data_IF_333615744447
#
_entry.id   IF_333615744447
#
_cell.length_a   1.000
_cell.length_b   1.000
_cell.length_c   1.000
_cell.angle_alpha   90.00
_cell.angle_beta   90.00
_cell.angle_gamma   90.00
#
_symmetry.space_group_name_H-M   'P 1'
#
loop_
_entity.id
_entity.type
_entity.pdbx_description
1 polymer ?
#
# COMPACT_ATOMS: atom_id res chain seq x y z
N UNK A 1 15.58 -13.09 -24.03
CA UNK A 1 15.27 -14.23 -24.00
C UNK A 1 14.04 -14.07 -24.68
N UNK A 2 13.24 -15.49 -25.24
CA UNK A 2 11.85 -15.52 -25.84
C UNK A 2 11.54 -17.13 -25.56
N UNK A 3 10.13 -17.15 -25.56
CA UNK A 3 9.43 -18.41 -25.30
C UNK A 3 8.70 -18.50 -26.18
N UNK A 4 8.01 -19.38 -26.62
CA UNK A 4 6.64 -19.24 -27.40
C UNK A 4 6.02 -21.06 -26.31
N UNK A 5 4.53 -20.41 -26.66
CA UNK A 5 3.53 -21.74 -25.94
C UNK A 5 2.13 -21.63 -27.36
N UNK A 6 1.43 -22.71 -27.11
CA UNK A 6 0.16 -22.94 -27.65
C UNK A 6 -1.06 -22.62 -26.72
N UNK A 7 -1.72 -22.23 -27.21
CA UNK A 7 -2.51 -21.99 -25.92
C UNK A 7 -3.58 -23.22 -26.16
N UNK A 8 -4.60 -23.99 -25.36
CA UNK A 8 -5.09 -24.75 -25.23
C UNK A 8 -6.07 -24.27 -24.47
N UNK A 9 -7.73 -23.99 -24.60
CA UNK A 9 -8.82 -23.54 -24.07
C UNK A 9 -8.74 -22.16 -24.11
N UNK A 10 -7.77 -21.59 -24.67
CA UNK A 10 -7.68 -20.37 -24.29
C UNK A 10 -6.70 -19.84 -23.44
N UNK A 11 -6.01 -21.25 -22.74
CA UNK A 11 -4.95 -20.64 -21.97
C UNK A 11 -3.65 -21.01 -22.59
N UNK A 12 -2.33 -20.54 -22.11
CA UNK A 12 -0.93 -20.70 -22.48
C UNK A 12 -0.19 -20.62 -21.33
N UNK A 13 0.38 -21.43 -20.64
CA UNK A 13 1.15 -21.65 -19.72
C UNK A 13 2.98 -21.24 -20.28
N UNK A 14 3.22 -20.31 -20.00
CA UNK A 14 4.57 -20.37 -20.65
C UNK A 14 5.65 -19.79 -19.55
N UNK A 15 6.52 -20.74 -19.42
CA UNK A 15 8.04 -20.65 -18.58
C UNK A 15 9.22 -19.83 -18.66
N UNK A 16 10.01 -19.34 -18.77
CA UNK A 16 10.89 -18.19 -19.50
C UNK A 16 12.12 -18.16 -17.97
N UNK A 17 13.40 -18.47 -18.43
CA UNK A 17 14.55 -18.47 -17.19
C UNK A 17 15.14 -17.44 -17.70
N UNK A 18 15.15 -16.09 -16.58
CA UNK A 18 16.24 -15.09 -16.75
C UNK A 18 17.06 -15.24 -15.94
N UNK A 19 18.38 -15.54 -16.42
CA UNK A 19 19.59 -15.64 -15.38
C UNK A 19 20.06 -14.23 -15.16
N UNK A 20 20.58 -14.14 -13.34
CA UNK A 20 21.14 -13.50 -13.15
C UNK A 20 20.27 -11.63 -13.22
N UNK A 21 19.27 -11.63 -13.28
CA UNK A 21 18.63 -10.28 -13.09
C UNK A 21 18.62 -9.35 -12.42
N UNK A 22 18.56 -8.13 -12.62
CA UNK A 22 18.73 -7.06 -11.73
C UNK A 22 17.53 -7.19 -11.17
N UNK A 23 17.89 -7.23 -9.67
CA UNK A 23 16.58 -7.29 -8.65
C UNK A 23 16.00 -5.63 -8.89
N UNK A 24 14.56 -5.66 -8.57
CA UNK A 24 14.20 -4.59 -8.21
C UNK A 24 13.88 -4.48 -6.65
N UNK A 25 13.72 -3.26 -6.37
CA UNK A 25 13.97 -2.88 -4.96
C UNK A 25 13.35 -0.71 -4.99
N UNK A 26 13.11 -0.68 -4.02
CA UNK A 26 12.93 0.40 -3.61
C UNK A 26 13.95 2.09 -3.61
N UNK A 27 15.11 1.58 -3.31
CA UNK A 27 16.65 2.52 -4.05
C UNK A 27 17.14 2.27 -5.47
N UNK A 28 17.00 0.66 -6.19
CA UNK A 28 17.10 0.44 -7.66
C UNK A 28 16.12 0.08 -7.69
N UNK A 29 14.71 0.62 -8.56
CA UNK A 29 13.75 0.00 -9.12
C UNK A 29 13.85 -0.84 -10.44
N UNK A 30 14.24 -1.95 -10.56
CA UNK A 30 14.59 -1.99 -12.69
C UNK A 30 13.80 -2.79 -12.68
N UNK A 31 12.82 -1.90 -14.13
CA UNK A 31 12.51 -2.79 -14.53
C UNK A 31 12.31 -3.20 -15.73
N UNK A 32 12.32 -4.66 -16.33
CA UNK A 32 12.31 -5.16 -17.44
C UNK A 32 10.74 -4.58 -18.22
N UNK A 33 10.92 -4.92 -19.65
CA UNK A 33 9.57 -4.68 -20.56
C UNK A 33 9.42 -6.12 -21.11
N UNK A 34 8.26 -7.31 -20.29
CA UNK A 34 7.75 -8.42 -20.99
C UNK A 34 7.12 -7.92 -22.05
N UNK A 35 7.87 -8.60 -23.22
CA UNK A 35 6.74 -8.39 -24.19
C UNK A 35 5.70 -9.65 -24.62
N UNK A 36 4.15 -9.52 -24.55
CA UNK A 36 3.78 -10.58 -24.74
C UNK A 36 2.58 -10.66 -26.23
N UNK A 37 2.76 -11.43 -26.96
CA UNK A 37 2.27 -11.58 -28.77
C UNK A 37 1.80 -12.81 -28.82
N UNK A 38 0.46 -11.88 -28.65
CA UNK A 38 -0.87 -13.42 -29.32
C UNK A 38 -0.12 -13.68 -30.90
N UNK A 39 -0.35 -14.58 -31.96
CA UNK A 39 -0.32 -15.02 -33.22
C UNK A 39 -1.38 -15.95 -33.47
N UNK A 40 -1.74 -16.16 -34.69
CA UNK A 40 -2.64 -17.12 -35.01
C UNK A 40 -2.24 -17.69 -36.30
N UNK A 41 -2.35 -18.91 -36.46
CA UNK A 41 -1.75 -19.55 -37.89
C UNK A 41 -2.44 -19.08 -39.28
N UNK A 42 -2.38 -18.99 -40.25
CA UNK A 42 -2.86 -19.01 -41.39
C UNK A 42 -2.97 -20.22 -42.09
N UNK A 43 -3.99 -20.45 -43.06
CA UNK A 43 -4.27 -21.76 -43.63
C UNK A 43 -3.04 -22.13 -44.65
N UNK A 44 -2.21 -20.74 -44.92
CA UNK A 44 -0.67 -21.48 -46.04
C UNK A 44 0.41 -21.57 -44.81
N UNK A 45 0.05 -22.11 -43.73
CA UNK A 45 1.71 -21.76 -42.45
C UNK A 45 2.27 -20.46 -42.02
N UNK A 46 1.41 -19.60 -42.45
CA UNK A 46 2.35 -18.21 -42.00
C UNK A 46 1.53 -17.78 -40.50
N UNK A 47 2.24 -17.12 -39.63
CA UNK A 47 1.67 -16.41 -38.43
C UNK A 47 1.23 -15.30 -38.58
N UNK A 48 -0.12 -14.66 -38.48
CA UNK A 48 -0.68 -13.18 -38.12
C UNK A 48 -0.34 -12.84 -36.88
N UNK A 49 0.07 -11.93 -36.39
CA UNK A 49 0.54 -11.07 -35.38
C UNK A 49 -1.30 -10.91 -35.17
N UNK A 50 -1.86 -11.03 -33.60
CA UNK A 50 -2.95 -10.82 -33.15
C UNK A 50 -3.26 -9.42 -32.43
N UNK A 51 -1.95 -9.57 -31.73
CA UNK A 51 -2.11 -8.41 -30.46
C UNK A 51 -0.56 -8.61 -29.95
N UNK A 52 -0.53 -7.62 -29.44
CA UNK A 52 1.18 -7.02 -28.90
C UNK A 52 0.91 -6.52 -27.74
N UNK A 53 1.37 -6.96 -26.57
CA UNK A 53 1.08 -6.08 -25.21
C UNK A 53 2.71 -6.08 -24.35
N UNK A 54 3.03 -5.03 -24.35
CA UNK A 54 4.33 -4.58 -23.56
C UNK A 54 3.65 -4.50 -21.92
N UNK A 55 4.56 -5.23 -20.82
CA UNK A 55 4.19 -5.61 -19.52
C UNK A 55 5.16 -5.30 -18.40
N UNK A 56 5.73 -4.34 -17.82
CA UNK A 56 6.58 -4.02 -17.16
C UNK A 56 6.28 -5.13 -15.62
N UNK A 57 7.76 -5.59 -15.60
CA UNK A 57 8.19 -6.67 -14.64
C UNK A 57 9.28 -6.21 -14.05
N UNK A 58 9.40 -6.64 -12.45
CA UNK A 58 10.29 -6.29 -11.85
C UNK A 58 10.69 -7.96 -10.67
N UNK A 59 11.83 -8.70 -10.88
CA UNK A 59 12.65 -9.40 -10.04
C UNK A 59 12.66 -8.89 -8.91
N UNK A 60 11.97 -10.05 -8.01
CA UNK A 60 12.68 -9.36 -6.47
C UNK A 60 12.02 -10.75 -5.62
N UNK A 61 12.65 -10.91 -4.20
CA UNK A 61 12.25 -11.85 -3.17
C UNK A 61 11.66 -11.31 -2.25
N UNK A 62 10.73 -11.08 -1.55
CA UNK A 62 10.00 -11.21 -0.47
C UNK A 62 10.15 -12.27 0.34
N UNK A 63 10.50 -12.37 2.04
CA UNK A 63 10.29 -13.53 2.71
C UNK A 63 10.45 -12.66 4.04
N UNK A 64 9.87 -13.49 5.11
CA UNK A 64 10.32 -13.09 6.55
C UNK A 64 10.84 -14.19 6.81
N UNK A 65 12.31 -13.55 7.39
CA UNK A 65 13.38 -15.12 7.92
C UNK A 65 14.26 -14.77 9.13
N UNK A 66 14.14 -15.48 10.21
CA UNK A 66 14.33 -14.97 11.40
C UNK A 66 13.19 -13.85 11.70
N UNK A 67 12.83 -14.00 12.09
CA UNK A 67 11.54 -12.40 12.88
C UNK A 67 11.90 -11.20 11.73
N UNK A 68 12.82 -11.35 10.40
CA UNK A 68 12.84 -10.37 9.96
C UNK A 68 12.10 -10.01 8.72
N UNK A 69 11.37 -9.05 8.54
CA UNK A 69 11.16 -8.81 6.44
C UNK A 69 12.28 -8.39 6.09
N UNK A 70 12.48 -9.19 4.78
CA UNK A 70 13.33 -8.96 3.72
C UNK A 70 12.76 -8.88 2.49
N UNK A 71 13.77 -8.13 2.02
CA UNK A 71 13.61 -7.52 0.24
C UNK A 71 14.80 -7.81 0.04
N UNK A 72 14.89 -9.46 -1.53
CA UNK A 72 16.45 -10.04 -1.99
C UNK A 72 17.07 -10.28 -1.02
N UNK A 73 16.84 -10.55 -0.13
CA UNK A 73 17.64 -11.02 1.69
C UNK A 73 17.78 -10.07 1.79
N UNK A 74 17.89 -8.91 2.13
CA UNK A 74 18.23 -8.36 2.60
C UNK A 74 17.26 -7.56 3.85
N UNK A 75 17.19 -7.00 5.08
CA UNK A 75 16.15 -6.76 6.00
C UNK A 75 16.28 -5.04 5.81
N UNK A 76 14.80 -5.11 5.49
CA UNK A 76 14.11 -3.93 5.43
C UNK A 76 13.77 -2.47 6.62
N UNK A 77 14.41 -1.41 6.39
CA UNK A 77 13.49 -0.76 7.17
C UNK A 77 12.31 0.44 6.93
N UNK A 78 11.40 -0.11 7.05
CA UNK A 78 10.08 0.72 6.83
C UNK A 78 9.46 2.33 7.22
N UNK A 79 10.13 2.97 6.35
CA UNK A 79 9.98 4.52 6.56
C UNK A 79 8.28 4.66 5.66
N UNK A 80 7.56 4.41 6.36
CA UNK A 80 6.69 4.43 5.61
C UNK A 80 5.52 5.68 6.20
N UNK A 81 4.23 5.57 5.76
CA UNK A 81 3.10 6.76 5.24
C UNK A 81 1.99 5.84 5.00
N UNK A 82 0.95 6.13 5.47
CA UNK A 82 -0.29 6.11 5.00
C UNK A 82 -1.14 6.86 3.76
N UNK A 83 -1.35 6.68 3.38
CA UNK A 83 -2.02 7.72 2.17
C UNK A 83 -3.30 7.01 1.63
N UNK A 84 -4.04 8.27 1.56
CA UNK A 84 -5.40 8.61 1.55
C UNK A 84 -5.37 9.03 -0.22
N UNK A 85 -6.34 8.76 -1.25
CA UNK A 85 -6.54 9.09 -1.76
C UNK A 85 -7.15 9.95 -2.01
N UNK A 86 -6.67 11.63 -2.24
CA UNK A 86 -7.27 12.58 -1.75
C UNK A 86 -6.52 13.77 -2.64
N UNK A 87 -7.23 14.54 -3.23
CA UNK A 87 -7.53 15.64 -4.25
C UNK A 87 -7.94 17.10 -3.57
N UNK A 88 -7.29 18.34 -3.01
CA UNK A 88 -8.38 18.93 -2.52
C UNK A 88 -9.28 19.72 -3.58
N UNK A 89 -9.30 19.62 -4.53
CA UNK A 89 -9.91 19.79 -5.65
C UNK A 89 -10.97 18.98 -6.49
N UNK A 90 -10.06 17.61 -6.44
CA UNK A 90 -10.90 16.56 -7.08
C UNK A 90 -11.41 15.58 -6.31
N UNK A 91 -11.14 15.56 -4.97
CA UNK A 91 -11.59 14.11 -4.40
C UNK A 91 -10.99 13.35 -4.43
N UNK A 92 -11.84 12.34 -4.65
CA UNK A 92 -10.97 10.94 -4.59
C UNK A 92 -10.53 10.65 -6.18
N UNK A 93 -10.59 11.58 -6.71
CA UNK A 93 -10.07 11.74 -8.31
C UNK A 93 -8.92 12.53 -8.38
N UNK A 94 -7.74 11.38 -8.55
CA UNK A 94 -5.93 12.33 -8.76
C UNK A 94 -6.15 12.51 -9.95
N UNK A 95 -5.32 13.38 -10.56
CA UNK A 95 -4.11 13.12 -11.90
C UNK A 95 -3.05 12.70 -11.54
N UNK A 96 -2.69 12.47 -12.81
CA UNK A 96 -1.04 11.63 -12.81
C UNK A 96 -0.40 12.54 -12.26
N UNK A 97 -0.18 14.04 -12.33
CA UNK A 97 0.73 15.00 -12.16
C UNK A 97 0.46 14.95 -10.42
N UNK A 98 -0.72 14.47 -9.56
CA UNK A 98 -0.55 14.94 -8.65
C UNK A 98 -0.22 13.69 -7.62
N UNK A 99 -0.21 12.44 -8.22
CA UNK A 99 0.24 10.83 -8.06
C UNK A 99 1.89 11.08 -8.01
N UNK A 100 2.14 11.88 -9.44
CA UNK A 100 3.99 11.96 -9.36
C UNK A 100 4.24 12.65 -8.46
N UNK A 101 3.58 13.82 -8.30
CA UNK A 101 4.03 14.96 -6.48
C UNK A 101 4.33 14.25 -5.58
N UNK A 102 3.28 13.73 -5.38
CA UNK A 102 2.71 12.83 -3.70
C UNK A 102 4.53 11.78 -3.72
N UNK A 103 4.66 10.58 -4.98
CA UNK A 103 5.88 10.53 -4.32
C UNK A 103 7.54 11.16 -4.85
N UNK A 104 7.58 12.31 -5.11
CA UNK A 104 8.45 12.92 -5.34
C UNK A 104 8.66 13.54 -4.09
N UNK A 105 7.64 14.17 -3.12
CA UNK A 105 7.72 14.09 -2.14
C UNK A 105 8.01 13.12 -0.82
N UNK A 106 6.82 12.16 -1.11
CA UNK A 106 7.48 10.97 -0.35
C UNK A 106 9.40 10.74 -0.57
N UNK A 107 9.58 10.38 -1.84
CA UNK A 107 11.31 10.39 -1.98
C UNK A 107 12.47 11.57 -1.28
N UNK A 108 12.10 12.76 -1.32
CA UNK A 108 12.38 13.78 -0.88
C UNK A 108 13.00 13.76 0.69
N UNK A 109 11.49 13.29 1.41
CA UNK A 109 11.45 13.21 3.00
C UNK A 109 11.95 11.47 3.49
N UNK A 110 12.41 10.85 1.99
CA UNK A 110 13.02 9.58 2.49
C UNK A 110 12.29 8.35 3.05
N UNK A 111 10.42 8.52 2.65
CA UNK A 111 9.25 7.60 2.62
C UNK A 111 9.60 6.65 1.89
N UNK A 112 9.43 5.36 1.77
CA UNK A 112 10.45 4.21 0.91
C UNK A 112 9.35 3.05 0.96
N UNK A 113 7.86 3.66 1.72
CA UNK A 113 6.87 2.86 1.46
C UNK A 113 5.14 3.62 1.50
N UNK A 114 4.26 3.10 1.15
CA UNK A 114 3.06 3.49 1.49
C UNK A 114 2.22 2.34 1.84
N UNK A 115 1.33 2.44 2.62
CA UNK A 115 0.36 1.91 2.86
C UNK A 115 -0.95 2.73 2.30
N UNK A 116 -1.62 2.01 1.24
CA UNK A 116 -3.19 2.30 0.87
C UNK A 116 -4.25 2.02 1.92
N UNK A 117 -4.74 2.95 2.43
CA UNK A 117 -5.96 2.99 3.48
C UNK A 117 -6.68 3.75 2.82
N UNK A 118 -8.21 3.40 3.22
CA UNK A 118 -8.21 2.04 3.19
C UNK A 118 -9.08 1.16 2.53
N UNK A 119 -8.75 1.31 1.30
CA UNK A 119 -9.15 0.68 -0.19
C UNK A 119 -7.71 0.58 -1.21
N UNK A 120 -7.66 0.20 -2.19
CA UNK A 120 -6.64 -0.12 -3.10
C UNK A 120 -6.67 1.23 -4.03
N UNK A 121 -5.28 1.65 -3.98
CA UNK A 121 -5.52 3.52 -4.85
C UNK A 121 -5.96 3.23 -6.35
N UNK A 122 -5.81 4.13 -7.51
CA UNK A 122 -5.69 3.88 -8.91
C UNK A 122 -4.97 2.90 -9.23
N UNK A 123 -4.97 2.56 -10.25
CA UNK A 123 -3.96 1.16 -10.70
C UNK A 123 -2.76 1.83 -11.18
N UNK A 124 -2.47 3.54 -11.86
CA UNK A 124 -1.77 3.95 -12.50
C UNK A 124 -0.63 4.04 -11.01
N UNK A 125 -0.91 4.24 -9.79
CA UNK A 125 -0.35 4.74 -8.63
C UNK A 125 0.83 4.03 -8.12
N UNK A 126 -0.26 2.04 -8.44
CA UNK A 126 0.81 1.17 -8.06
C UNK A 126 2.30 0.92 -9.70
N UNK A 127 1.84 1.60 -10.81
CA UNK A 127 2.63 1.55 -12.11
C UNK A 127 3.99 2.69 -11.48
N UNK A 128 3.35 3.78 -10.73
CA UNK A 128 4.19 4.91 -10.35
C UNK A 128 4.98 4.07 -9.57
N UNK A 129 4.72 3.27 -8.46
CA UNK A 129 5.22 2.84 -7.20
C UNK A 129 6.14 2.02 -8.16
N UNK A 130 6.36 1.12 -8.78
CA UNK A 130 7.13 0.33 -9.50
C UNK A 130 8.10 1.35 -10.18
N UNK A 131 7.56 2.35 -10.45
CA UNK A 131 8.62 2.71 -11.73
C UNK A 131 9.63 3.63 -10.40
N UNK A 132 9.50 4.40 -9.95
CA UNK A 132 9.71 5.22 -8.82
C UNK A 132 10.71 4.68 -7.77
N UNK A 133 10.25 3.49 -7.01
CA UNK A 133 10.54 2.56 -6.41
C UNK A 133 9.66 2.80 -4.93
N UNK A 134 9.04 2.11 -4.55
CA UNK A 134 7.95 2.73 -3.77
C UNK A 134 7.33 1.14 -2.89
N UNK A 135 8.21 0.61 -1.52
CA UNK A 135 6.97 -0.45 -1.50
C UNK A 135 5.82 -0.21 -0.77
N UNK A 136 4.78 -0.91 -1.34
CA UNK A 136 3.40 -1.12 -1.11
C UNK A 136 2.84 -2.36 -0.55
N UNK A 137 2.05 -1.13 0.99
CA UNK A 137 1.09 -2.59 1.31
C UNK A 137 0.12 -2.45 0.88
N UNK A 138 -0.62 -3.17 -0.35
CA UNK A 138 -2.10 -2.87 -0.85
C UNK A 138 -2.77 -3.26 0.23
N UNK A 139 -3.96 -2.31 0.22
CA UNK A 139 -4.71 -2.93 1.89
C UNK A 139 -6.46 -3.18 0.53
N UNK A 140 -7.00 -4.01 1.04
CA UNK A 140 -8.32 -4.21 0.44
C UNK A 140 -9.07 -3.67 0.99
N UNK A 141 -10.35 -3.06 0.20
CA UNK A 141 -11.50 -2.20 0.67
C UNK A 141 -12.03 -2.66 1.48
N UNK A 142 -12.03 -2.30 3.26
CA UNK A 142 -12.61 -3.40 3.93
C UNK A 142 -12.56 -2.77 5.57
N UNK A 143 -12.95 -1.67 6.15
CA UNK A 143 -13.18 -1.18 6.95
C UNK A 143 -14.28 -0.64 7.81
N UNK A 144 -14.30 -1.08 8.75
CA UNK A 144 -15.47 -0.84 9.76
C UNK A 144 -15.52 0.12 11.25
N UNK A 145 -14.34 0.45 11.56
CA UNK A 145 -13.80 0.92 13.14
C UNK A 145 -14.67 -0.38 14.26
N UNK A 146 -14.06 -1.07 14.28
CA UNK A 146 -14.63 -2.10 15.32
C UNK A 146 -16.18 -3.04 15.44
N UNK A 147 -16.72 -3.07 14.10
CA UNK A 147 -17.58 -3.30 13.49
C UNK A 147 -17.62 -5.04 13.40
N UNK A 148 -18.52 -5.89 14.10
CA UNK A 148 -18.43 -7.29 14.39
C UNK A 148 -18.12 -8.25 13.10
N UNK A 149 -17.91 -7.70 12.04
CA UNK A 149 -17.91 -8.08 10.36
C UNK A 149 -17.28 -9.18 10.29
N UNK A 150 -16.21 -9.84 11.04
CA UNK A 150 -15.44 -10.78 11.29
C UNK A 150 -16.22 -12.44 11.16
N UNK A 151 -17.33 -12.28 11.72
CA UNK A 151 -18.36 -13.43 11.87
C UNK A 151 -19.60 -13.46 11.14
N UNK A 152 -19.59 -12.27 10.73
CA UNK A 152 -20.69 -11.74 10.30
C UNK A 152 -20.70 -12.90 9.03
N UNK A 153 -21.99 -13.84 8.39
CA UNK A 153 -22.56 -14.39 7.70
C UNK A 153 -22.61 -13.60 6.13
N UNK A 154 -23.35 -12.53 6.78
CA UNK A 154 -23.55 -11.40 5.71
C UNK A 154 -21.87 -10.75 4.71
N UNK A 155 -21.29 -10.73 5.75
CA UNK A 155 -19.87 -10.06 5.38
C UNK A 155 -18.61 -10.95 4.38
N UNK A 156 -19.37 -12.64 4.25
CA UNK A 156 -18.51 -12.75 4.46
C UNK A 156 -17.89 -12.98 2.94
N UNK A 157 -19.46 -13.20 1.78
CA UNK A 157 -18.54 -13.13 0.71
C UNK A 157 -18.06 -11.68 0.02
N UNK A 158 -18.76 -10.61 0.75
CA UNK A 158 -17.88 -9.26 0.64
C UNK A 158 -16.41 -9.31 1.37
N UNK A 159 -16.31 -9.39 1.97
CA UNK A 159 -14.81 -9.37 2.54
C UNK A 159 -13.88 -10.33 1.82
N UNK A 160 -14.78 -11.35 1.31
CA UNK A 160 -13.51 -12.32 0.66
C UNK A 160 -13.28 -11.97 -0.82
N UNK A 161 -14.30 -11.14 -1.35
CA UNK A 161 -14.31 -10.94 -2.79
C UNK A 161 -13.55 -9.40 -2.63
N UNK A 162 -13.49 -8.91 -1.94
CA UNK A 162 -12.57 -7.63 -1.54
C UNK A 162 -11.16 -7.40 -2.21
N UNK A 163 -10.85 -8.41 -1.19
CA UNK A 163 -9.18 -9.10 -1.11
C UNK A 163 -8.66 -10.15 -1.97
N UNK A 164 -9.60 -10.48 -3.09
CA UNK A 164 -9.34 -11.52 -4.44
C UNK A 164 -9.44 -10.34 -5.18
N UNK A 165 -9.85 -9.42 -5.57
CA UNK A 165 -10.11 -8.18 -6.06
C UNK A 165 -8.92 -7.55 -6.29
N UNK A 166 -8.41 -7.06 -4.40
CA UNK A 166 -6.76 -6.61 -4.92
C UNK A 166 -5.76 -7.53 -4.93
N UNK A 167 -6.12 -8.73 -4.80
CA UNK A 167 -4.99 -9.43 -5.04
C UNK A 167 -4.73 -9.85 -6.63
N UNK A 168 -5.88 -10.09 -7.36
CA UNK A 168 -5.74 -9.89 -8.66
C UNK A 168 -5.75 -8.99 -9.61
N UNK A 169 -5.62 -7.94 -9.19
CA UNK A 169 -5.50 -6.86 -9.60
C UNK A 169 -4.23 -6.18 -10.21
N UNK A 170 -3.34 -6.41 -8.80
CA UNK A 170 -2.43 -6.14 -8.15
C UNK A 170 -0.97 -6.53 -8.07
N UNK A 171 -1.31 -8.04 -8.45
CA UNK A 171 -0.56 -9.56 -8.13
C UNK A 171 1.07 -9.00 -8.99
N UNK A 172 1.05 -8.12 -10.27
CA UNK A 172 2.19 -8.21 -10.87
C UNK A 172 3.18 -6.69 -10.52
N UNK A 173 2.37 -6.25 -9.58
CA UNK A 173 3.12 -5.51 -9.44
C UNK A 173 4.78 -5.92 -8.58
N UNK A 174 5.79 -5.19 -8.54
CA UNK A 174 7.10 -5.34 -8.28
C UNK A 174 6.95 -4.90 -6.67
N UNK A 175 6.67 -3.35 -6.61
CA UNK A 175 6.24 -2.56 -5.32
C UNK A 175 5.08 -3.48 -4.46
N UNK A 176 4.61 -4.00 -5.12
CA UNK A 176 3.48 -4.42 -3.52
C UNK A 176 4.50 -5.86 -2.92
N UNK A 177 4.43 -5.21 -1.51
CA UNK A 177 5.66 -6.21 -1.28
C UNK A 177 5.11 -7.21 0.18
N UNK A 178 3.56 -6.65 0.92
CA UNK A 178 2.84 -7.44 1.27
C UNK A 178 1.14 -6.64 1.17
N UNK A 179 0.06 -7.88 1.30
CA UNK A 179 -1.34 -8.05 1.17
C UNK A 179 -1.53 -7.37 2.70
N UNK A 180 -2.98 -6.50 2.87
CA UNK A 180 -3.54 -6.15 4.08
C UNK A 180 -4.73 -6.63 3.67
N UNK A 181 -5.52 -7.30 4.83
CA UNK A 181 -6.67 -7.93 4.38
C UNK A 181 -8.01 -6.92 4.95
N UNK A 182 -7.72 -5.32 5.53
CA UNK A 182 -8.34 -4.32 5.22
C UNK A 182 -8.26 -3.54 6.64
N UNK A 183 -8.80 -2.82 7.47
CA UNK A 183 -8.77 -1.82 8.69
C UNK A 183 -9.78 -2.51 9.61
N UNK A 184 -9.71 -2.08 10.76
CA UNK A 184 -10.12 -1.59 12.27
C UNK A 184 -11.46 -2.52 12.25
N UNK A 185 -11.44 -4.08 11.43
CA UNK A 185 -12.96 -4.40 11.80
C UNK A 185 -12.62 -5.99 12.59
N UNK A 186 -13.15 -6.03 13.42
CA UNK A 186 -12.88 -7.11 14.40
C UNK A 186 -12.74 -8.65 13.57
N UNK A 187 -11.78 -9.23 14.16
CA UNK A 187 -11.00 -10.61 13.38
C UNK A 187 -12.16 -11.39 13.54
N UNK A 188 -11.99 -11.99 12.60
CA UNK A 188 -13.19 -13.32 12.65
C UNK A 188 -12.78 -14.52 11.89
N UNK A 189 -13.93 -15.47 11.53
CA UNK A 189 -13.45 -16.52 10.69
C UNK A 189 -13.61 -16.16 9.04
N UNK A 190 -13.95 -14.94 8.28
CA UNK A 190 -14.38 -14.29 7.62
C UNK A 190 -13.13 -13.98 6.84
N UNK A 191 -12.32 -12.97 7.93
CA UNK A 191 -10.71 -12.80 7.68
C UNK A 191 -9.79 -13.91 7.82
N UNK A 192 -9.44 -15.01 8.05
CA UNK A 192 -8.68 -16.25 8.07
C UNK A 192 -9.57 -16.87 7.18
N UNK A 193 -10.33 -16.93 6.19
CA UNK A 193 -10.80 -17.33 5.49
C UNK A 193 -9.56 -16.64 3.69
N UNK A 194 -9.93 -15.51 4.10
CA UNK A 194 -9.65 -14.52 2.88
C UNK A 194 -7.97 -14.52 2.65
N UNK A 195 -7.13 -14.74 4.69
CA UNK A 195 -5.90 -14.71 4.28
C UNK A 195 -5.45 -16.03 4.14
N UNK A 196 -6.21 -17.50 4.41
CA UNK A 196 -6.16 -18.49 3.70
C UNK A 196 -6.20 -18.98 2.17
N UNK A 197 -7.21 -18.08 1.46
CA UNK A 197 -7.09 -17.72 -0.08
C UNK A 197 -5.46 -17.11 -0.59
N UNK A 198 -5.28 -15.92 -0.07
CA UNK A 198 -4.07 -15.06 -0.31
C UNK A 198 -3.18 -16.08 -0.32
N UNK A 199 -2.89 -16.73 0.95
CA UNK A 199 -1.69 -18.01 0.90
C UNK A 199 -1.75 -18.60 -0.18
N UNK A 200 -2.90 -19.31 -0.42
CA UNK A 200 -3.09 -19.96 -1.92
C UNK A 200 -2.71 -19.83 -3.22
N UNK A 201 -3.01 -18.51 -3.29
CA UNK A 201 -2.70 -17.78 -4.75
C UNK A 201 -1.30 -17.01 -4.72
N UNK A 202 -0.65 -16.67 -3.57
CA UNK A 202 0.27 -15.76 -3.33
C UNK A 202 1.04 -16.40 -2.20
N UNK A 203 2.09 -17.11 -2.61
CA UNK A 203 3.24 -17.67 -1.72
C UNK A 203 4.43 -16.30 -1.48
N UNK A 204 4.46 -15.47 -2.52
CA UNK A 204 5.74 -14.47 -2.34
C UNK A 204 5.80 -13.54 -1.72
N UNK A 205 4.76 -13.24 -0.76
CA UNK A 205 4.45 -12.07 0.01
C UNK A 205 3.67 -12.53 1.01
N UNK A 206 4.06 -11.74 2.13
CA UNK A 206 2.97 -11.62 3.32
C UNK A 206 1.95 -11.32 3.04
N UNK A 207 1.17 -11.59 4.15
CA UNK A 207 -0.12 -11.01 4.49
C UNK A 207 -0.25 -10.74 6.20
N UNK A 208 -0.78 -9.29 5.96
CA UNK A 208 -1.36 -8.36 7.02
C UNK A 208 -2.71 -8.02 7.70
N UNK A 209 -3.06 -8.26 8.80
CA UNK A 209 -4.32 -7.85 9.32
C UNK A 209 -3.84 -7.13 11.10
N UNK A 210 -4.01 -6.36 11.42
CA UNK A 210 -4.15 -5.64 13.18
C UNK A 210 -4.49 -6.07 14.12
N UNK A 211 -6.13 -6.29 13.63
CA UNK A 211 -6.66 -6.85 14.36
C UNK A 211 -6.58 -8.68 14.65
N UNK A 212 -5.36 -9.04 13.63
CA UNK A 212 -4.96 -10.61 14.01
C UNK A 212 -4.48 -10.88 15.14
N UNK A 213 -3.54 -9.49 15.54
CA UNK A 213 -2.29 -9.34 16.61
C UNK A 213 -1.27 -10.01 16.78
N UNK A 214 -1.20 -11.36 17.03
CA UNK A 214 0.35 -12.19 16.93
C UNK A 214 -0.46 -13.33 16.28
N UNK A 215 -1.86 -13.41 16.24
CA UNK A 215 -2.51 -14.78 16.04
C UNK A 215 -2.71 -15.14 14.41
N UNK A 216 -3.19 -16.20 14.30
CA UNK A 216 -3.33 -16.84 12.66
C UNK A 216 -4.04 -15.76 11.95
N UNK A 217 -3.78 -15.30 10.76
CA UNK A 217 -4.70 -14.79 10.01
C UNK A 217 -3.54 -13.17 9.34
N UNK A 218 -1.94 -13.10 10.30
CA UNK A 218 -1.26 -12.07 9.69
C UNK A 218 0.25 -12.67 10.06
N UNK A 219 1.06 -12.26 8.74
CA UNK A 219 2.48 -13.06 8.91
C UNK A 219 3.26 -11.85 9.57
N UNK A 220 2.98 -10.52 9.63
CA UNK A 220 3.56 -9.67 10.29
C UNK A 220 2.47 -9.10 11.54
N UNK A 221 3.24 -8.76 12.81
CA UNK A 221 2.70 -8.02 13.95
C UNK A 221 2.73 -6.39 13.08
N UNK A 222 1.14 -5.79 13.33
CA UNK A 222 1.40 -4.62 12.49
C UNK A 222 -0.09 -3.81 13.73
N UNK A 223 0.73 -4.03 14.38
CA UNK A 223 -0.15 -2.90 15.82
C UNK A 223 0.12 -1.29 15.12
N UNK A 224 -1.25 -0.85 15.95
CA UNK A 224 -1.51 0.76 15.62
C UNK A 224 -1.00 1.25 17.07
N UNK A 225 -0.60 2.04 16.92
CA UNK A 225 -0.04 3.48 17.54
C UNK A 225 0.31 2.98 18.93
N UNK A 226 1.33 2.04 18.77
CA UNK A 226 1.57 1.12 19.90
C UNK A 226 3.16 1.14 20.90
N UNK A 227 2.24 1.50 21.79
CA UNK A 227 3.67 3.00 22.33
C UNK A 227 5.25 2.08 22.54
N UNK A 228 6.05 3.23 22.46
CA UNK A 228 7.65 2.77 22.82
C UNK A 228 7.96 2.21 23.27
N UNK A 229 7.26 1.85 24.58
CA UNK A 229 7.83 0.76 25.83
C UNK A 229 7.22 -0.49 25.61
N UNK A 230 6.23 -0.71 25.02
CA UNK A 230 5.64 -1.64 24.26
C UNK A 230 6.35 -2.81 23.51
N UNK A 231 6.78 -1.65 22.01
CA UNK A 231 7.55 -2.12 21.47
C UNK A 231 8.94 -2.50 21.78
N UNK A 232 9.70 -2.02 22.68
CA UNK A 232 10.76 -2.64 23.74
C UNK A 232 10.47 -3.65 24.32
N UNK A 233 9.48 -3.67 24.90
CA UNK A 233 8.77 -4.71 25.63
C UNK A 233 8.75 -6.16 24.44
N UNK A 234 8.23 -5.82 23.79
CA UNK A 234 8.15 -7.04 22.33
C UNK A 234 9.52 -6.90 21.68
N UNK A 235 10.31 -6.11 21.33
CA UNK A 235 11.73 -6.55 20.88
C UNK A 235 12.71 -7.25 21.91
N UNK A 236 12.50 -7.80 23.34
CA UNK A 236 12.74 -7.94 24.04
C UNK A 236 12.64 -9.35 24.92
N UNK A 237 11.22 -9.96 24.39
CA UNK A 237 10.88 -11.05 24.37
C UNK A 237 11.17 -12.06 23.46
N UNK A 238 12.21 -12.90 24.01
CA UNK A 238 12.77 -13.92 22.78
C UNK A 238 11.66 -14.82 22.50
N UNK A 239 10.45 -14.72 22.84
CA UNK A 239 8.94 -15.77 22.19
C UNK A 239 8.72 -14.59 21.43
N UNK A 240 8.64 -13.60 20.79
CA UNK A 240 8.00 -12.52 19.91
C UNK A 240 8.02 -13.11 18.33
N UNK A 241 7.01 -13.90 17.89
CA UNK A 241 6.88 -14.65 16.85
C UNK A 241 7.59 -14.09 15.42
N UNK A 242 7.53 -12.70 15.44
CA UNK A 242 7.59 -11.97 13.95
C UNK A 242 7.59 -11.03 13.92
N UNK A 243 8.71 -10.20 12.61
CA UNK A 243 8.58 -8.78 12.68
C UNK A 243 7.81 -8.16 13.44
N UNK A 244 7.97 -6.69 13.94
CA UNK A 244 6.91 -6.10 13.91
C UNK A 244 7.12 -4.64 13.23
N UNK A 245 6.13 -4.49 12.03
CA UNK A 245 6.06 -3.47 11.75
C UNK A 245 4.35 -2.35 11.75
N UNK A 246 4.25 -1.74 12.66
CA UNK A 246 3.25 -0.39 12.69
C UNK A 246 2.67 -0.49 11.54
N UNK A 247 1.34 -0.79 11.68
CA UNK A 247 0.33 -0.13 10.14
C UNK A 247 -0.43 1.55 10.04
N UNK A 248 -0.14 1.96 11.52
CA UNK A 248 -0.19 3.03 11.95
C UNK A 248 0.76 3.80 13.38
N UNK A 249 1.20 4.62 13.17
CA UNK A 249 1.85 5.17 14.47
C UNK A 249 1.63 6.55 14.02
N UNK A 250 2.44 7.51 15.19
CA UNK A 250 2.50 9.00 15.48
C UNK A 250 1.81 9.94 14.73
N UNK A 251 0.65 9.30 14.70
CA UNK A 251 -0.85 10.34 14.55
C UNK A 251 -0.42 11.57 14.72
N UNK A 252 -1.02 12.31 13.71
CA UNK A 252 -0.66 13.96 13.23
C UNK A 252 -1.64 15.05 13.45
N UNK A 253 -2.62 14.00 14.20
CA UNK A 253 -4.17 15.37 14.37
C UNK A 253 -3.67 16.16 15.11
N UNK A 254 -3.99 17.83 14.40
CA UNK A 254 -3.67 18.87 15.39
C UNK A 254 -2.22 18.95 15.89
N UNK A 255 -2.00 18.87 16.89
CA UNK A 255 -0.86 18.61 17.27
C UNK A 255 0.00 17.72 18.34
N UNK A 256 -0.76 16.64 18.14
CA UNK A 256 -0.69 15.47 17.90
C UNK A 256 0.61 14.60 17.99
N UNK A 257 1.57 14.57 17.60
CA UNK A 257 2.46 13.99 16.72
C UNK A 257 3.83 13.90 17.63
N UNK A 258 4.20 13.27 17.86
CA UNK A 258 5.61 12.93 18.49
C UNK A 258 6.58 11.41 18.67
N UNK A 259 7.38 11.42 20.05
CA UNK A 259 8.23 10.50 20.10
C UNK A 259 8.72 9.79 18.64
N UNK A 260 8.58 9.88 17.70
CA UNK A 260 8.93 9.83 16.22
C UNK A 260 10.74 9.45 16.79
N UNK A 261 11.62 10.16 17.56
CA UNK A 261 13.03 9.84 17.27
C UNK A 261 13.41 8.60 18.42
N UNK A 262 11.94 8.23 19.39
CA UNK A 262 12.25 7.42 20.23
C UNK A 262 11.58 5.93 19.64
N UNK A 263 10.85 5.77 19.22
CA UNK A 263 10.58 4.66 18.01
C UNK A 263 11.82 4.66 17.15
N UNK A 264 12.25 5.46 16.43
CA UNK A 264 13.46 5.27 15.50
C UNK A 264 14.78 4.67 15.95
N UNK A 265 14.94 5.19 17.60
CA UNK A 265 16.19 4.37 18.12
C UNK A 265 15.48 3.08 18.81
N UNK A 266 14.84 2.43 18.81
CA UNK A 266 14.24 0.99 19.02
C UNK A 266 14.51 0.60 17.81
N UNK A 267 13.80 0.92 16.67
CA UNK A 267 13.91 0.26 15.51
C UNK A 267 15.17 -0.12 15.09
N UNK A 268 16.59 1.13 15.27
CA UNK A 268 17.75 1.04 15.19
C UNK A 268 18.82 0.03 15.56
N UNK A 269 17.89 -0.14 17.14
CA UNK A 269 18.63 -1.38 18.28
C UNK A 269 18.22 -2.37 18.11
N UNK A 270 17.12 -2.92 17.61
CA UNK A 270 16.39 -4.08 17.80
C UNK A 270 15.79 -4.91 16.00
N UNK A 271 16.43 -5.63 15.73
CA UNK A 271 16.46 -6.30 14.18
C UNK A 271 14.83 -6.15 13.99
N UNK A 272 14.23 -7.14 14.96
CA UNK A 272 12.82 -7.36 14.84
C UNK A 272 11.74 -6.11 14.99
N UNK A 273 12.06 -4.95 15.08
CA UNK A 273 11.61 -3.66 15.02
C UNK A 273 11.72 -3.36 13.71
N UNK A 274 10.60 -3.09 12.07
CA UNK A 274 11.68 -2.41 11.34
C UNK A 274 10.60 -1.42 10.68
N UNK A 275 10.03 -0.84 11.50
CA UNK A 275 9.62 0.80 11.34
C UNK A 275 7.82 0.70 11.41
N UNK A 276 7.58 1.33 10.47
CA UNK A 276 5.86 1.45 10.53
C UNK A 276 5.74 3.06 9.32
N UNK A 277 4.02 2.83 9.40
CA UNK A 277 3.48 3.65 8.45
C UNK A 277 2.94 5.14 9.49
N UNK A 278 3.31 6.51 9.04
CA UNK A 278 2.86 7.15 9.50
C UNK A 278 1.50 7.65 9.40
N UNK A 279 0.29 8.04 10.47
CA UNK A 279 -0.60 8.58 10.16
C UNK A 279 -1.11 9.88 10.68
N UNK A 280 -1.10 10.88 9.21
CA UNK A 280 -0.92 10.05 7.81
C UNK A 280 -0.12 10.90 6.86
N UNK A 281 -0.04 10.63 5.37
CA UNK A 281 0.99 11.21 4.68
C UNK A 281 0.38 12.97 4.11
N UNK A 282 -0.78 13.63 4.16
CA UNK A 282 -1.31 14.88 3.81
C UNK A 282 -2.73 15.05 4.60
N UNK A 283 -3.05 15.96 4.70
CA UNK A 283 -3.93 16.75 4.67
C UNK A 283 -4.95 16.09 3.80
N UNK A 284 -6.51 15.55 4.41
CA UNK A 284 -7.47 15.56 3.59
C UNK A 284 -8.10 17.15 2.98
N UNK A 285 -7.73 17.88 3.46
CA UNK A 285 -8.68 18.87 3.33
C UNK A 285 -8.94 19.24 2.03
N UNK A 286 -10.39 19.89 1.91
CA UNK A 286 -10.48 20.17 0.92
C UNK A 286 -10.73 21.70 0.43
N UNK A 287 -10.72 22.21 -0.60
CA UNK A 287 -10.44 23.72 -0.94
C UNK A 287 -12.24 24.15 -0.80
N UNK A 288 -11.98 24.96 0.19
CA UNK A 288 -13.49 26.04 -0.03
C UNK A 288 -14.09 26.09 -1.27
N UNK A 289 -15.35 25.71 -2.33
CA UNK A 289 -15.79 26.33 -3.50
C UNK A 289 -16.65 27.42 -3.38
N UNK A 290 -15.91 28.35 -2.78
CA UNK A 290 -16.39 30.14 -3.60
C UNK A 290 -16.40 30.30 -4.48
N UNK A 291 -17.24 31.05 -5.02
CA UNK A 291 -18.50 30.94 -6.09
C UNK A 291 -17.05 31.55 -7.39
N UNK A 292 -15.61 31.21 -7.38
CA UNK A 292 -14.88 31.01 -8.37
C UNK A 292 -13.86 29.81 -7.42
N UNK A 293 -13.55 29.10 -9.11
CA UNK A 293 -12.71 28.15 -8.72
C UNK A 293 -11.71 28.38 -8.24
N UNK A 294 -10.78 28.40 -7.06
CA UNK A 294 -9.71 28.94 -7.12
C UNK A 294 -8.54 27.38 -7.61
N UNK A 295 -8.01 27.57 -8.92
CA UNK A 295 -7.55 26.38 -9.43
C UNK A 295 -6.11 26.88 -8.47
N UNK A 296 -5.04 26.14 -7.81
CA UNK A 296 -4.63 26.53 -7.51
C UNK A 296 -3.23 25.58 -8.37
N UNK A 297 -2.07 26.57 -8.99
CA UNK A 297 -1.29 25.95 -9.88
C UNK A 297 -0.26 25.86 -9.13
N UNK A 298 0.48 24.91 -8.81
CA UNK A 298 1.91 24.80 -8.27
C UNK A 298 2.21 25.69 -7.01
N UNK A 299 1.34 24.86 -6.38
CA UNK A 299 1.75 25.27 -4.65
C UNK A 299 2.72 25.69 -3.84
N UNK A 300 4.16 24.49 -4.74
CA UNK A 300 5.52 24.93 -4.56
C UNK A 300 6.42 26.44 -4.53
N UNK A 301 5.35 27.20 -5.85
CA UNK A 301 5.72 28.20 -6.23
C UNK A 301 4.83 29.63 -5.91
N UNK A 302 4.14 29.01 -4.84
CA UNK A 302 3.31 30.22 -3.85
C UNK A 302 4.27 30.78 -2.82
N UNK A 303 3.99 31.87 -2.30
CA UNK A 303 4.34 32.79 -1.36
C UNK A 303 3.44 31.82 0.06
N UNK A 304 4.36 32.25 1.33
CA UNK A 304 3.52 31.49 2.49
C UNK A 304 2.16 32.62 2.34
N UNK A 305 2.37 34.07 1.88
CA UNK A 305 1.05 34.92 2.00
C UNK A 305 -0.33 34.52 1.17
N UNK A 306 -0.06 34.09 0.00
CA UNK A 306 -0.75 33.46 -1.19
C UNK A 306 -1.30 32.50 -0.61
N UNK A 307 -0.37 31.23 -0.17
CA UNK A 307 -0.74 30.02 0.60
C UNK A 307 -2.07 30.09 1.61
N UNK A 308 -1.55 31.23 2.65
CA UNK A 308 -2.82 31.55 4.18
C UNK A 308 -3.50 32.31 3.56
N UNK A 309 -4.26 32.12 2.16
CA UNK A 309 -5.18 33.42 1.47
C UNK A 309 -6.33 31.61 1.04
N UNK A 310 -5.81 30.37 1.07
CA UNK A 310 -6.48 29.24 0.50
C UNK A 310 -7.58 28.79 1.79
N UNK A 311 -8.49 28.76 1.58
CA UNK A 311 -9.64 28.33 2.48
C UNK A 311 -9.92 26.89 2.15
N UNK A 312 -9.15 26.08 3.54
CA UNK A 312 -9.39 24.65 3.60
C UNK A 312 -10.75 24.21 4.32
N UNK A 313 -11.36 23.37 3.73
CA UNK A 313 -12.90 23.09 4.77
C UNK A 313 -12.63 21.07 4.63
N UNK A 314 -13.72 20.80 5.74
CA UNK A 314 -14.03 19.08 5.26
C UNK A 314 -15.65 19.07 5.17
N UNK A 315 -15.83 17.43 5.48
CA UNK A 315 -17.63 17.48 5.36
C UNK A 315 -18.29 18.19 6.43
N UNK A 316 -18.31 18.66 7.88
CA UNK A 316 -18.84 19.14 8.39
C UNK A 316 -19.07 20.83 8.46
N UNK A 317 -18.17 21.01 7.46
CA UNK A 317 -18.32 22.63 7.09
C UNK A 317 -19.47 23.00 5.97
N UNK A 318 -20.22 21.45 5.44
CA UNK A 318 -21.38 21.95 4.39
C UNK A 318 -22.41 21.15 5.07
N UNK A 319 -22.68 21.16 5.85
CA UNK A 319 -23.48 20.16 6.88
C UNK A 319 -23.56 20.12 7.90
N UNK A 320 -24.10 20.32 9.24
CA UNK A 320 -24.47 20.04 10.59
C UNK A 320 -24.85 19.03 11.23
N UNK A 321 -25.52 18.32 10.00
CA UNK A 321 -25.77 16.60 10.29
C UNK A 321 -24.74 15.25 9.64
N UNK A 322 -24.10 15.87 8.84
CA UNK A 322 -22.86 14.72 8.98
C UNK A 322 -21.91 14.15 9.97
N UNK A 323 -22.35 13.18 10.02
CA UNK A 323 -20.92 12.48 11.10
C UNK A 323 -19.91 13.52 10.67
N UNK A 324 -19.45 14.42 11.44
CA UNK A 324 -17.96 14.98 11.29
C UNK A 324 -16.84 14.93 12.67
N UNK A 325 -16.17 14.24 12.55
CA UNK A 325 -14.45 13.55 13.23
C UNK A 325 -13.84 15.18 13.49
N UNK A 326 -14.93 16.40 13.46
CA UNK A 326 -14.17 17.51 13.23
C UNK A 326 -12.64 17.64 12.52
N UNK A 327 -11.22 17.86 13.11
CA UNK A 327 -10.01 18.18 12.55
C UNK A 327 -9.45 16.66 12.16
N UNK A 328 -10.25 15.95 11.78
CA UNK A 328 -10.02 14.25 11.68
C UNK A 328 -9.14 13.75 10.50
N UNK A 329 -9.55 14.88 9.45
CA UNK A 329 -8.48 14.87 8.03
C UNK A 329 -7.40 15.49 8.06
N UNK A 330 -7.15 16.34 9.00
CA UNK A 330 -5.77 17.01 9.19
C UNK A 330 -4.80 16.30 10.09
N UNK A 331 -4.37 15.15 9.63
CA UNK A 331 -3.28 14.32 10.27
C UNK A 331 -2.33 14.05 9.52
N UNK A 332 -1.72 15.07 8.23
CA UNK A 332 -0.87 14.90 7.54
C UNK A 332 0.50 15.65 7.81
N UNK A 333 1.60 14.62 7.90
CA UNK A 333 3.13 14.68 8.18
C UNK A 333 3.60 15.79 6.72
N UNK A 334 3.58 16.73 6.03
CA UNK A 334 3.53 17.54 5.19
C UNK A 334 1.80 18.42 5.00
#
# INVERSE_FOLDING_TARGET
TTATGLAKNGTANITMNVENPHKWNAETPYLYTLQVSLSSALKNGNMKSASMTPVKVGFRKVEIKNKQFLVNGQPVLIKGANRHEMDPDGGYVLSMERMIQDIKIMKRLNINAVRTCHYPDDPRWYELCDEYGIYVVAEANQESHGFQYGDDAAAKKPILERNQHNVSMYFNHPSVVTWSLGNETVMGDNFLQAYKWIKSQDQSRPVQYEQAHRGEGTDIFCPMYYPVSACEKYAKDPNSPMPLIQCEYNHTMGNSGGNLKDYWTLIRKYPILQGGFDWDFVDQGLHRKVLKPMTIKNPEKMSNEELRKIEYCYGGDYNNYDPSDNNFNCNGII
#
